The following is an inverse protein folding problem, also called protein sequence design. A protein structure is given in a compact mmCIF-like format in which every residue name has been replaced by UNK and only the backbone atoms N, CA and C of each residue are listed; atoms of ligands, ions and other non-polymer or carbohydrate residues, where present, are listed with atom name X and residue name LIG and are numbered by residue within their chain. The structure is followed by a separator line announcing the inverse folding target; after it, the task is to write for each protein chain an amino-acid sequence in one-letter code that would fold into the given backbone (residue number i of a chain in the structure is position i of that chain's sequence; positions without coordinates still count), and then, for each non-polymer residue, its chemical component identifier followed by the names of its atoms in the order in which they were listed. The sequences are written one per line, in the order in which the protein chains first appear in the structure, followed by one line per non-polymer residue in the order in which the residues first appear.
data_IF_946273928861
#
_entry.id   IF_946273928861
#
_cell.length_a   1.000
_cell.length_b   1.000
_cell.length_c   1.000
_cell.angle_alpha   90.00
_cell.angle_beta   90.00
_cell.angle_gamma   90.00
#
_symmetry.space_group_name_H-M   'P 1'
#
loop_
_entity.id
_entity.type
_entity.pdbx_description
1 polymer ?
#
# COMPACT_ATOMS: atom_id res chain seq x y z
N UNK A 1 -37.65 -10.78 18.66
CA UNK A 1 -36.01 -10.64 19.13
C UNK A 1 -36.14 -8.87 19.63
N UNK A 2 -35.78 -9.37 21.16
CA UNK A 2 -35.59 -8.18 21.57
C UNK A 2 -34.34 -7.17 20.85
N UNK A 3 -34.22 -5.72 20.80
CA UNK A 3 -32.97 -4.92 20.21
C UNK A 3 -32.11 -5.02 21.37
N UNK A 4 -31.41 -5.58 21.78
CA UNK A 4 -30.01 -5.28 22.16
C UNK A 4 -29.20 -3.76 21.57
N UNK A 5 -29.49 -3.49 22.25
CA UNK A 5 -28.23 -2.21 21.89
C UNK A 5 -27.14 -2.16 22.11
N UNK A 6 -26.44 -2.03 20.88
CA UNK A 6 -24.94 -2.06 20.47
C UNK A 6 -24.02 -1.40 21.58
N UNK A 7 -23.40 -1.78 22.56
CA UNK A 7 -22.15 -1.03 23.71
C UNK A 7 -21.89 -0.13 22.88
N UNK A 8 -21.04 -0.30 22.10
CA UNK A 8 -20.16 0.09 20.68
C UNK A 8 -20.20 -0.16 19.30
N UNK A 9 -19.93 0.78 18.70
CA UNK A 9 -20.00 0.28 17.44
C UNK A 9 -18.75 1.06 16.13
N UNK A 10 -18.56 0.71 15.37
CA UNK A 10 -17.45 1.32 14.72
C UNK A 10 -17.61 1.03 13.20
N UNK A 11 -18.30 2.26 12.45
CA UNK A 11 -18.00 2.02 10.64
C UNK A 11 -17.17 1.85 10.16
N UNK A 12 -16.81 1.64 9.35
CA UNK A 12 -15.18 1.66 8.35
C UNK A 12 -16.19 2.43 7.31
N UNK A 13 -15.25 3.73 7.40
CA UNK A 13 -15.43 4.47 6.08
C UNK A 13 -14.28 4.38 4.68
N UNK A 14 -13.06 3.85 5.44
CA UNK A 14 -12.48 3.85 4.30
C UNK A 14 -11.69 2.03 4.35
N UNK A 15 -10.69 2.06 3.68
CA UNK A 15 -9.77 0.52 3.79
C UNK A 15 -10.69 -0.61 2.87
N UNK A 16 -9.99 -1.81 3.00
CA UNK A 16 -10.45 -2.93 2.69
C UNK A 16 -12.25 -3.10 3.48
N UNK A 17 -12.82 -2.99 4.31
CA UNK A 17 -13.79 -3.26 5.21
C UNK A 17 -14.77 -1.87 4.76
N UNK A 18 -14.59 -0.85 3.94
CA UNK A 18 -15.48 0.49 3.59
C UNK A 18 -16.98 -0.18 3.50
N UNK A 19 -17.92 0.63 3.95
CA UNK A 19 -18.81 -0.03 4.16
C UNK A 19 -19.64 -0.87 4.73
N UNK A 20 -18.72 -1.28 5.48
CA UNK A 20 -19.34 -2.69 6.86
C UNK A 20 -19.30 -1.86 8.14
N UNK A 21 -19.94 -2.52 9.13
CA UNK A 21 -19.71 -2.17 10.83
C UNK A 21 -19.39 -3.16 11.43
N UNK A 22 -18.88 -2.69 12.12
CA UNK A 22 -18.26 -3.64 13.48
C UNK A 22 -19.35 -3.38 15.10
N UNK A 23 -20.15 -3.86 15.46
CA UNK A 23 -21.11 -3.56 16.65
C UNK A 23 -20.56 -4.31 17.88
N UNK A 24 -20.20 -3.95 18.94
CA UNK A 24 -20.50 -4.59 20.01
C UNK A 24 -21.62 -4.68 20.61
N UNK A 25 -21.48 -6.00 21.41
CA UNK A 25 -22.92 -6.42 22.03
C UNK A 25 -22.44 -7.07 23.49
N UNK A 26 -23.27 -7.35 24.65
CA UNK A 26 -22.79 -7.77 26.00
C UNK A 26 -21.77 -9.29 25.72
N UNK A 27 -22.32 -10.04 25.27
CA UNK A 27 -22.03 -11.40 24.53
C UNK A 27 -21.00 -12.14 23.37
N UNK A 28 -22.17 -11.00 22.11
CA UNK A 28 -21.02 -11.23 21.31
C UNK A 28 -20.91 -9.73 20.43
N UNK A 29 -19.66 -9.84 18.98
CA UNK A 29 -19.10 -9.08 18.19
C UNK A 29 -19.94 -9.44 16.85
N UNK A 30 -20.38 -8.44 16.05
CA UNK A 30 -20.90 -8.50 15.00
C UNK A 30 -20.53 -7.67 13.90
N UNK A 31 -19.82 -8.10 13.12
CA UNK A 31 -19.88 -8.51 11.67
C UNK A 31 -20.70 -7.52 10.79
N UNK A 32 -21.12 -6.59 10.21
CA UNK A 32 -22.45 -6.46 8.90
C UNK A 32 -21.75 -6.10 7.96
N UNK A 33 -21.41 -6.89 6.56
CA UNK A 33 -20.98 -6.44 5.11
C UNK A 33 -22.16 -6.22 4.39
N UNK A 34 -21.92 -6.01 3.48
CA UNK A 34 -22.74 -5.78 2.22
C UNK A 34 -23.86 -6.52 2.25
N UNK A 35 -22.99 -7.93 2.46
CA UNK A 35 -24.37 -9.50 1.83
C UNK A 35 -24.04 -10.48 3.16
N UNK A 36 -22.76 -10.29 4.10
CA UNK A 36 -22.69 -11.44 5.10
C UNK A 36 -22.82 -10.51 6.66
N UNK A 37 -23.35 -11.81 7.53
CA UNK A 37 -23.11 -11.07 8.71
C UNK A 37 -22.43 -12.25 9.63
N UNK A 38 -21.16 -11.45 10.16
CA UNK A 38 -20.49 -12.92 10.82
C UNK A 38 -20.75 -12.08 12.60
N UNK A 39 -21.54 -13.32 13.27
CA UNK A 39 -21.43 -13.15 14.92
C UNK A 39 -20.70 -14.00 15.24
N UNK A 40 -19.61 -13.24 16.25
CA UNK A 40 -18.62 -13.90 16.99
C UNK A 40 -18.98 -14.06 18.47
N UNK A 41 -18.84 -15.12 19.15
CA UNK A 41 -18.97 -14.64 20.96
C UNK A 41 -17.77 -14.63 21.72
N UNK A 42 -18.12 -13.78 22.41
CA UNK A 42 -16.61 -13.12 23.53
C UNK A 42 -16.37 -14.29 23.93
N UNK A 43 -16.70 -15.00 24.39
CA UNK A 43 -16.15 -16.34 24.79
C UNK A 43 -15.25 -17.42 24.29
N UNK A 44 -15.30 -17.23 22.82
CA UNK A 44 -14.42 -17.80 21.60
C UNK A 44 -13.27 -17.03 21.44
N UNK A 45 -13.24 -15.46 22.05
CA UNK A 45 -12.33 -14.82 21.81
C UNK A 45 -10.91 -14.77 22.60
N UNK A 46 -10.04 -15.21 22.39
CA UNK A 46 -8.91 -15.40 23.23
C UNK A 46 -8.10 -14.52 23.54
N UNK A 47 -7.91 -13.84 22.37
CA UNK A 47 -6.87 -12.61 22.61
C UNK A 47 -7.69 -11.61 21.59
N UNK A 48 -6.80 -9.95 21.95
CA UNK A 48 -7.98 -8.90 21.27
C UNK A 48 -6.54 -8.22 20.89
N UNK A 49 -5.74 -8.02 19.79
CA UNK A 49 -4.46 -7.06 19.60
C UNK A 49 -5.26 -5.85 18.78
N UNK A 50 -4.35 -4.51 18.70
CA UNK A 50 -4.61 -3.73 18.06
C UNK A 50 -3.45 -2.67 17.83
N UNK A 51 -3.26 -2.64 16.50
CA UNK A 51 -1.85 -1.82 16.07
C UNK A 51 -1.75 -1.46 15.03
N UNK A 52 -1.03 -0.02 14.58
CA UNK A 52 -0.82 0.55 13.29
C UNK A 52 0.51 0.41 12.97
N UNK A 53 0.30 -0.24 11.71
CA UNK A 53 1.57 -0.40 10.67
C UNK A 53 1.60 0.40 9.34
N UNK A 54 2.98 1.12 9.24
CA UNK A 54 2.95 1.28 8.02
C UNK A 54 3.51 0.03 6.77
N UNK A 55 2.76 0.35 5.84
CA UNK A 55 3.16 0.10 4.65
C UNK A 55 5.30 0.04 4.15
N UNK A 56 5.71 -0.49 4.86
CA UNK A 56 7.15 -0.41 4.70
C UNK A 56 7.95 -1.08 3.50
N UNK A 57 6.98 -1.97 2.66
CA UNK A 57 7.70 -2.56 1.51
C UNK A 57 6.96 -1.65 0.61
N UNK A 58 6.19 -0.68 0.80
CA UNK A 58 5.83 0.30 0.00
C UNK A 58 6.48 1.55 0.18
N UNK A 59 6.99 1.74 1.25
CA UNK A 59 8.08 3.13 1.82
C UNK A 59 9.32 2.58 0.47
N UNK A 60 9.71 1.43 0.86
CA UNK A 60 11.15 0.92 0.06
C UNK A 60 10.91 0.95 -1.53
N UNK A 61 10.03 0.14 -2.02
CA UNK A 61 10.01 0.37 -3.52
C UNK A 61 9.39 1.86 -3.98
N UNK A 62 8.91 2.60 -3.39
CA UNK A 62 8.36 4.26 -3.33
C UNK A 62 9.96 4.86 -3.62
N UNK A 63 10.92 4.43 -2.50
CA UNK A 63 12.35 5.06 -2.22
C UNK A 63 12.72 4.67 -3.48
N UNK A 64 12.85 3.28 -3.83
CA UNK A 64 14.01 2.28 -5.17
C UNK A 64 13.31 3.77 -6.27
N UNK A 65 12.23 3.22 -6.66
CA UNK A 65 11.97 3.83 -7.97
C UNK A 65 12.00 5.79 -8.09
N UNK A 66 12.49 6.23 -6.50
CA UNK A 66 13.17 7.98 -6.64
C UNK A 66 14.34 8.06 -6.78
N UNK A 67 15.33 6.98 -6.29
CA UNK A 67 16.27 6.57 -6.62
C UNK A 67 16.42 6.15 -8.38
N UNK A 68 16.41 5.64 -8.75
CA UNK A 68 16.00 5.14 -10.40
C UNK A 68 15.56 6.01 -10.75
N UNK A 69 14.51 6.80 -10.63
CA UNK A 69 13.79 8.12 -11.14
C UNK A 69 15.68 9.36 -12.03
N UNK A 70 16.39 9.33 -10.40
CA UNK A 70 17.80 10.03 -10.43
C UNK A 70 18.46 9.74 -11.38
N UNK A 71 18.81 8.31 -11.31
CA UNK A 71 19.79 7.79 -12.21
C UNK A 71 19.59 7.72 -13.37
N UNK A 72 18.28 7.47 -14.19
CA UNK A 72 17.82 7.94 -15.48
C UNK A 72 18.12 9.28 -15.88
N UNK A 73 17.53 10.03 -15.25
CA UNK A 73 17.64 11.58 -15.20
C UNK A 73 19.54 11.65 -15.68
N UNK A 74 20.10 11.42 -14.42
CA UNK A 74 21.43 11.74 -14.81
C UNK A 74 22.38 10.83 -15.85
N UNK A 75 22.13 9.78 -16.07
CA UNK A 75 22.24 9.40 -17.17
C UNK A 75 21.64 9.38 -18.79
N UNK A 76 21.11 10.09 -18.83
CA UNK A 76 20.26 10.71 -20.07
C UNK A 76 21.06 11.27 -20.86
N UNK A 77 21.67 12.60 -19.95
CA UNK A 77 22.61 13.38 -20.75
C UNK A 77 24.04 12.99 -21.59
N UNK A 78 24.47 12.21 -21.05
CA UNK A 78 25.52 11.79 -20.89
C UNK A 78 25.30 10.10 -22.05
N UNK A 79 24.16 9.41 -22.23
CA UNK A 79 24.39 8.67 -22.97
C UNK A 79 23.88 9.32 -24.04
N UNK A 80 23.00 10.75 -24.44
CA UNK A 80 22.44 10.97 -25.72
C UNK A 80 23.97 11.85 -26.52
N UNK A 81 24.59 12.23 -25.51
CA UNK A 81 25.94 13.20 -26.06
C UNK A 81 26.53 11.99 -26.56
N UNK A 82 27.19 10.90 -25.59
CA UNK A 82 27.88 9.84 -26.09
C UNK A 82 27.70 8.87 -27.74
N UNK A 83 26.29 9.03 -27.59
CA UNK A 83 25.64 8.46 -28.76
C UNK A 83 25.72 9.14 -30.26
N UNK A 84 25.77 11.20 -29.64
CA UNK A 84 26.06 11.59 -30.91
C UNK A 84 26.90 12.01 -31.40
N UNK A 85 28.02 11.51 -30.11
CA UNK A 85 29.82 12.23 -30.55
C UNK A 85 29.86 10.98 -30.95
N UNK A 86 29.90 9.24 -30.92
CA UNK A 86 30.12 8.22 -31.45
C UNK A 86 29.55 8.53 -33.31
N UNK A 87 28.29 8.61 -33.29
CA UNK A 87 28.02 8.78 -34.67
C UNK A 87 28.55 9.35 -35.46
N UNK A 88 29.02 11.05 -35.12
CA UNK A 88 30.11 12.08 -35.46
C UNK A 88 31.26 11.43 -35.89
N UNK A 89 31.59 10.44 -35.65
CA UNK A 89 33.13 10.06 -35.84
C UNK A 89 33.38 8.66 -36.98
N UNK A 90 31.53 8.44 -37.34
CA UNK A 90 31.69 7.19 -38.64
C UNK A 90 32.00 8.38 -40.04
N UNK A 91 32.81 8.10 -40.72
CA UNK A 91 33.22 8.16 -41.79
C UNK A 91 33.32 7.19 -42.47
N UNK A 92 32.26 7.76 -44.18
CA UNK A 92 32.03 6.55 -45.08
C UNK A 92 30.64 7.09 -45.58
N UNK A 93 29.99 6.22 -46.81
CA UNK A 93 29.26 6.60 -47.23
C UNK A 93 28.60 5.01 -47.55
N UNK A 94 29.15 3.89 -47.13
CA UNK A 94 28.57 3.07 -47.48
C UNK A 94 27.52 2.03 -46.22
N UNK A 95 27.03 1.03 -46.86
CA UNK A 95 25.69 0.75 -46.09
C UNK A 95 26.02 0.61 -44.43
N UNK A 96 27.05 -0.13 -44.28
CA UNK A 96 27.55 -0.58 -42.72
C UNK A 96 27.41 0.84 -42.16
N UNK A 97 28.18 2.23 -42.96
CA UNK A 97 28.13 3.21 -42.09
C UNK A 97 26.66 4.03 -41.92
N UNK A 98 25.97 3.69 -42.34
CA UNK A 98 24.57 4.56 -42.85
C UNK A 98 24.01 3.48 -41.40
N UNK A 99 23.97 1.92 -41.57
CA UNK A 99 23.34 1.67 -40.27
C UNK A 99 24.02 1.69 -38.99
N UNK A 100 24.87 2.12 -38.56
CA UNK A 100 25.65 2.04 -37.13
C UNK A 100 25.40 3.39 -37.29
N UNK A 101 25.13 4.38 -38.04
CA UNK A 101 24.75 5.89 -37.71
C UNK A 101 22.82 6.13 -37.21
N UNK A 102 22.54 5.19 -38.13
CA UNK A 102 21.11 4.67 -37.69
C UNK A 102 20.69 4.27 -36.01
N UNK A 103 21.61 3.14 -36.06
CA UNK A 103 21.43 2.79 -34.81
C UNK A 103 21.96 3.76 -33.30
N UNK A 104 22.79 4.38 -33.15
CA UNK A 104 23.63 5.16 -32.67
C UNK A 104 22.59 6.36 -32.29
N UNK A 105 22.07 7.15 -33.61
CA UNK A 105 20.44 8.24 -33.66
C UNK A 105 19.73 7.38 -32.72
N UNK A 106 18.91 5.87 -32.93
CA UNK A 106 17.81 5.51 -32.45
C UNK A 106 18.35 4.93 -30.70
N UNK A 107 19.68 5.10 -30.40
CA UNK A 107 19.91 4.78 -28.94
C UNK A 107 19.78 6.00 -28.68
N UNK A 108 20.11 7.17 -29.11
CA UNK A 108 20.51 8.69 -28.15
C UNK A 108 18.49 8.91 -28.26
N UNK A 109 18.42 8.97 -29.39
CA UNK A 109 16.61 8.88 -29.16
C UNK A 109 15.86 8.19 -27.78
N UNK A 110 16.02 6.73 -28.00
CA UNK A 110 15.59 6.30 -26.54
C UNK A 110 16.03 7.14 -25.45
N UNK A 111 17.75 7.32 -25.64
CA UNK A 111 18.04 7.73 -23.89
C UNK A 111 17.11 9.06 -24.01
N UNK A 112 16.80 9.67 -24.66
CA UNK A 112 15.96 10.94 -24.87
C UNK A 112 14.82 10.67 -24.33
N UNK A 113 14.61 9.63 -24.00
CA UNK A 113 12.75 9.04 -23.41
C UNK A 113 12.92 8.89 -21.93
N UNK A 114 14.27 8.28 -21.35
CA UNK A 114 14.86 7.95 -20.35
C UNK A 114 14.46 9.48 -19.10
N UNK A 115 14.16 10.61 -19.47
CA UNK A 115 14.07 11.46 -18.16
C UNK A 115 12.39 11.41 -18.21
N UNK A 116 11.74 11.48 -19.11
CA UNK A 116 10.00 10.77 -19.26
C UNK A 116 9.61 9.57 -17.97
N UNK A 117 10.40 8.67 -18.47
CA UNK A 117 10.65 7.43 -17.81
C UNK A 117 10.87 7.96 -16.35
N UNK A 118 11.62 8.65 -16.13
CA UNK A 118 12.46 9.37 -14.50
C UNK A 118 11.32 9.75 -13.81
N UNK A 119 10.42 11.12 -14.79
CA UNK A 119 9.21 11.57 -14.16
C UNK A 119 8.47 10.72 -13.44
N UNK A 120 8.13 9.39 -14.45
CA UNK A 120 6.86 8.71 -14.49
C UNK A 120 7.35 7.84 -13.46
N UNK A 121 8.49 7.49 -12.61
CA UNK A 121 9.40 6.67 -11.86
C UNK A 121 8.95 7.80 -10.57
N UNK A 122 9.36 8.69 -10.70
CA UNK A 122 9.47 9.56 -9.21
C UNK A 122 7.97 9.95 -9.16
N UNK A 123 6.74 10.43 -9.50
CA UNK A 123 5.55 10.49 -9.49
C UNK A 123 4.76 9.35 -8.92
N UNK A 124 5.53 8.06 -10.06
CA UNK A 124 5.08 6.89 -9.04
C UNK A 124 5.48 5.99 -7.50
N UNK A 125 6.64 6.73 -7.55
CA UNK A 125 7.87 6.32 -6.43
C UNK A 125 6.62 7.39 -5.02
N UNK A 126 6.67 8.24 -5.52
CA UNK A 126 6.23 9.15 -4.52
C UNK A 126 5.04 9.09 -3.84
N UNK A 127 3.99 8.71 -4.46
CA UNK A 127 3.17 8.06 -4.50
C UNK A 127 2.64 6.96 -3.50
N UNK A 128 3.81 6.09 -4.06
CA UNK A 128 3.70 4.81 -3.03
C UNK A 128 3.96 4.74 -2.14
N UNK A 129 5.31 5.63 -2.02
CA UNK A 129 5.96 5.99 -0.33
C UNK A 129 4.43 6.79 0.27
N UNK A 130 4.03 7.99 -0.55
CA UNK A 130 2.94 8.24 0.47
C UNK A 130 1.71 7.31 1.04
N UNK A 131 1.34 6.25 0.09
CA UNK A 131 0.32 5.41 0.51
C UNK A 131 0.62 5.00 1.58
N UNK A 132 2.34 4.10 0.99
CA UNK A 132 2.82 3.24 2.55
C UNK A 132 3.00 3.73 4.03
N UNK A 133 3.26 5.00 4.27
CA UNK A 133 3.31 6.30 5.26
C UNK A 133 1.81 6.55 5.43
N UNK A 134 1.12 6.58 4.70
CA UNK A 134 -0.53 6.26 5.04
C UNK A 134 -1.01 5.50 6.64
N UNK A 135 -0.51 3.88 6.33
CA UNK A 135 -0.19 2.44 7.22
C UNK A 135 -2.00 2.19 6.89
N UNK A 136 -2.46 0.87 8.02
CA UNK A 136 -3.60 0.66 8.48
C UNK A 136 -3.36 0.72 9.92
N UNK A 137 -4.67 0.81 10.84
CA UNK A 137 -4.74 0.54 11.91
C UNK A 137 -5.41 -0.99 11.71
N UNK A 138 -4.82 -2.25 12.31
CA UNK A 138 -5.63 -3.51 12.54
C UNK A 138 -5.97 -4.15 14.05
N UNK A 139 -7.04 -4.35 13.99
CA UNK A 139 -7.95 -5.07 15.19
C UNK A 139 -7.46 -6.73 14.59
N UNK A 140 -6.64 -7.32 15.48
CA UNK A 140 -6.48 -8.45 15.31
C UNK A 140 -7.22 -9.38 16.81
N UNK A 141 -8.18 -10.66 16.14
CA UNK A 141 -9.12 -10.95 16.99
C UNK A 141 -8.48 -12.95 17.02
N UNK A 142 -7.93 -13.31 18.41
CA UNK A 142 -7.66 -14.53 17.84
C UNK A 142 -8.68 -15.55 18.55
N UNK A 143 -8.80 -16.64 17.42
CA UNK A 143 -9.99 -17.53 17.84
C UNK A 143 -9.75 -18.69 17.88
N UNK A 144 -9.73 -20.00 18.73
CA UNK A 144 -9.12 -21.06 18.65
C UNK A 144 -9.01 -21.78 17.47
N UNK A 145 -9.71 -21.73 16.55
CA UNK A 145 -9.41 -22.26 15.05
C UNK A 145 -8.82 -20.99 13.80
N UNK A 146 -8.74 -19.86 14.49
CA UNK A 146 -8.77 -18.54 13.10
C UNK A 146 -8.08 -17.27 14.09
N UNK A 147 -7.28 -16.39 13.24
CA UNK A 147 -7.64 -15.17 13.54
C UNK A 147 -8.51 -14.46 12.57
N UNK A 148 -9.00 -13.46 13.32
CA UNK A 148 -10.09 -12.48 12.25
C UNK A 148 -8.88 -10.82 12.38
N UNK A 149 -9.13 -10.39 11.25
CA UNK A 149 -8.36 -9.41 11.61
C UNK A 149 -9.17 -8.07 10.91
N UNK A 150 -9.36 -6.96 11.21
CA UNK A 150 -10.53 -5.89 11.04
C UNK A 150 -9.44 -4.52 10.83
N UNK A 151 -9.40 -4.16 9.41
CA UNK A 151 -8.18 -2.88 9.07
C UNK A 151 -9.48 -2.19 8.47
N UNK A 152 -8.76 -1.03 8.74
CA UNK A 152 -9.42 0.51 8.56
C UNK A 152 -7.82 1.39 7.62
N UNK A 153 -8.03 1.94 6.90
CA UNK A 153 -6.82 2.77 6.36
C UNK A 153 -6.66 3.88 7.50
N UNK A 154 -5.31 4.37 7.49
CA UNK A 154 -4.70 5.23 8.34
C UNK A 154 -4.43 5.26 9.88
N UNK A 155 -4.40 6.19 10.88
CA UNK A 155 -4.15 6.19 12.21
C UNK A 155 -5.70 6.33 12.57
N UNK A 156 -6.36 5.23 13.21
CA UNK A 156 -7.81 5.28 13.91
C UNK A 156 -7.62 5.04 15.58
N UNK A 157 -7.81 6.24 15.90
CA UNK A 157 -8.17 6.11 17.81
C UNK A 157 -9.56 5.50 17.87
N UNK A 158 -10.47 6.00 17.41
CA UNK A 158 -12.16 4.94 17.76
C UNK A 158 -11.69 3.76 17.00
N UNK A 159 -10.77 3.16 16.61
CA UNK A 159 -11.18 1.77 16.41
C UNK A 159 -9.79 1.13 17.54
N UNK A 160 -9.16 1.92 17.52
CA UNK A 160 -8.51 1.29 18.97
C UNK A 160 -9.14 1.62 20.39
N UNK A 161 -9.81 2.93 20.76
CA UNK A 161 -10.91 2.69 21.74
C UNK A 161 -11.76 1.54 21.43
N UNK A 162 -12.71 1.83 20.27
CA UNK A 162 -13.29 0.23 20.23
C UNK A 162 -12.72 -1.03 20.40
N UNK A 163 -11.25 -1.18 20.01
CA UNK A 163 -10.84 -2.94 20.98
C UNK A 163 -10.01 -2.73 22.06
N UNK A 164 -9.68 -1.44 22.80
CA UNK A 164 -9.63 -1.55 24.34
C UNK A 164 -10.64 -1.79 25.07
N UNK A 165 -12.27 -1.25 24.61
CA UNK A 165 -13.68 -1.87 24.88
C UNK A 165 -14.15 -3.01 24.58
N UNK A 166 -13.84 -3.79 23.81
CA UNK A 166 -13.53 -4.84 23.19
C UNK A 166 -13.06 -5.88 24.13
N UNK A 167 -11.70 -5.68 24.39
CA UNK A 167 -10.89 -6.47 25.40
C UNK A 167 -10.97 -6.37 26.65
N UNK A 168 -11.63 -5.35 27.40
CA UNK A 168 -11.92 -5.16 28.35
C UNK A 168 -13.57 -6.16 28.55
N UNK A 169 -14.33 -6.05 28.06
CA UNK A 169 -15.58 -7.39 27.80
C UNK A 169 -14.92 -8.61 27.85
N UNK A 170 -13.91 -9.08 26.50
CA UNK A 170 -13.32 -10.05 26.46
C UNK A 170 -12.55 -10.83 28.07
N UNK A 171 -12.30 -10.24 28.74
CA UNK A 171 -11.53 -10.60 30.65
C UNK A 171 -12.55 -10.58 30.93
N UNK A 172 -13.61 -9.85 31.28
CA UNK A 172 -14.70 -9.95 32.45
C UNK A 172 -15.38 -11.22 32.02
N UNK A 173 -15.27 -11.57 30.77
CA UNK A 173 -16.12 -12.88 30.63
C UNK A 173 -14.89 -14.21 30.86
N UNK A 174 -13.94 -13.63 30.86
CA UNK A 174 -13.01 -15.42 31.12
C UNK A 174 -12.82 -15.55 32.70
N UNK A 175 -13.73 -14.68 33.72
CA UNK A 175 -14.02 -14.96 34.87
C UNK A 175 -15.16 -15.50 35.08
#
# INVERSE_FOLDING_TARGET
MALETPIASFQFSNGPLRGTQLALYAARLLHQGAGQMESITLSAVAAVRVGFERDVARITWGGVLIVAAALLFLAAGPLSGLAADAAAEITGKNAVAQLLRGTLHALGALASVLPAAGVAALLGGGALAAFGWIGMTTVVLSLPAAERAYSVRGQSRMLVDFAELLAERVAQRAH
#
